data_IF_196908604158
#
_entry.id   IF_196908604158
#
_cell.length_a   1.000
_cell.length_b   1.000
_cell.length_c   1.000
_cell.angle_alpha   90.00
_cell.angle_beta   90.00
_cell.angle_gamma   90.00
#
_symmetry.space_group_name_H-M   'P 1'
#
loop_
_entity.id
_entity.type
_entity.pdbx_description
1 polymer ?
#
# COMPACT_ATOMS: atom_id res chain seq x y z
N UNK A 1 38.77 31.25 13.98
CA UNK A 1 37.37 31.02 14.31
C UNK A 1 36.28 31.40 12.88
N UNK A 2 36.40 30.07 11.92
CA UNK A 2 35.45 31.01 10.87
C UNK A 2 34.53 30.39 11.30
N UNK A 3 33.22 31.30 10.92
CA UNK A 3 31.98 31.50 10.94
C UNK A 3 31.23 30.32 9.69
N UNK A 4 31.45 29.28 9.76
CA UNK A 4 30.87 28.09 8.30
C UNK A 4 29.08 28.54 8.25
N UNK A 5 28.44 29.71 7.71
CA UNK A 5 27.12 30.25 7.33
C UNK A 5 26.71 29.25 6.35
N UNK A 6 26.06 28.27 6.82
CA UNK A 6 25.50 26.95 6.06
C UNK A 6 24.57 27.71 4.59
N UNK A 7 24.83 27.72 3.37
CA UNK A 7 24.28 28.46 2.42
C UNK A 7 23.09 27.41 2.21
N UNK A 8 21.37 27.95 2.60
CA UNK A 8 20.83 26.83 1.81
C UNK A 8 20.38 27.46 0.21
N UNK A 9 20.19 26.25 -0.19
CA UNK A 9 20.31 25.98 -1.21
C UNK A 9 18.32 26.24 -1.77
N UNK A 10 17.74 26.96 -1.19
CA UNK A 10 16.55 27.54 -1.46
C UNK A 10 16.05 27.04 -2.99
N UNK A 11 15.22 25.75 -3.57
CA UNK A 11 14.97 25.56 -5.09
C UNK A 11 14.02 26.81 -5.51
N UNK A 12 14.67 26.70 -6.81
CA UNK A 12 14.32 27.82 -7.54
C UNK A 12 12.91 28.54 -7.77
N UNK A 13 11.97 27.29 -7.51
CA UNK A 13 10.31 27.78 -7.29
C UNK A 13 9.74 28.65 -5.81
N UNK A 14 10.77 27.99 -4.79
CA UNK A 14 10.08 28.85 -3.53
C UNK A 14 10.75 30.05 -3.56
N UNK A 15 12.03 30.42 -4.15
CA UNK A 15 12.40 31.79 -4.40
C UNK A 15 10.78 32.82 -5.65
N UNK A 16 10.78 32.54 -6.16
CA UNK A 16 9.84 33.07 -7.29
C UNK A 16 8.60 32.67 -6.49
N UNK A 17 8.11 32.02 -5.68
CA UNK A 17 7.15 32.09 -4.86
C UNK A 17 6.99 33.42 -4.17
N UNK A 18 8.25 33.39 -2.93
CA UNK A 18 8.55 34.46 -1.89
C UNK A 18 8.77 35.69 -2.45
N UNK A 19 9.30 35.62 -3.62
CA UNK A 19 9.15 37.33 -4.58
C UNK A 19 7.49 37.77 -5.33
N UNK A 20 6.95 36.75 -5.33
CA UNK A 20 5.19 37.02 -5.92
C UNK A 20 4.75 37.81 -4.52
N UNK A 21 4.75 36.51 -3.31
CA UNK A 21 4.10 36.98 -1.52
C UNK A 21 4.56 38.60 -1.75
N UNK A 22 5.94 38.37 -1.13
CA UNK A 22 6.67 40.28 -1.31
C UNK A 22 5.83 41.16 -1.98
N UNK A 23 6.24 40.76 -3.51
CA UNK A 23 5.66 41.83 -4.39
C UNK A 23 3.80 42.23 -3.97
N UNK A 24 2.92 40.82 -3.82
CA UNK A 24 1.31 41.50 -3.37
C UNK A 24 1.46 41.90 -2.07
N UNK A 25 2.33 41.92 -1.43
CA UNK A 25 2.18 42.70 0.32
C UNK A 25 2.61 44.07 0.16
N UNK A 26 3.77 44.54 -0.87
CA UNK A 26 4.09 45.47 -0.92
C UNK A 26 3.02 45.97 -2.25
N UNK A 27 2.05 45.34 -3.07
CA UNK A 27 0.76 46.12 -3.68
C UNK A 27 -0.13 46.22 -2.62
N UNK A 28 -0.79 45.33 -1.70
CA UNK A 28 -1.51 45.38 -0.58
C UNK A 28 -1.14 47.04 0.45
N UNK A 29 0.26 47.00 0.40
CA UNK A 29 0.54 47.85 1.99
C UNK A 29 0.77 49.23 0.69
N UNK A 30 0.58 49.19 -0.55
CA UNK A 30 0.47 50.60 -1.59
C UNK A 30 -0.97 51.05 -1.71
N UNK A 31 -1.60 49.75 -1.87
CA UNK A 31 -3.37 50.21 -2.31
C UNK A 31 -3.64 51.01 -0.17
N UNK A 32 -3.43 50.59 0.72
CA UNK A 32 -3.56 50.82 2.27
C UNK A 32 -3.28 52.21 2.57
N UNK A 33 -2.38 52.91 1.78
CA UNK A 33 -1.61 54.02 1.98
C UNK A 33 -2.60 55.16 0.75
N UNK A 34 -2.94 54.49 -0.43
CA UNK A 34 -3.25 55.82 -0.94
C UNK A 34 -5.27 55.94 -1.06
N UNK A 35 -5.17 56.65 -0.20
CA UNK A 35 -6.56 56.96 -0.81
C UNK A 35 -6.69 58.78 -0.84
N UNK A 36 -6.31 58.60 -2.23
CA UNK A 36 -6.49 60.01 -3.44
C UNK A 36 -5.66 59.87 -4.83
N UNK A 37 -5.91 59.79 -5.91
CA UNK A 37 -6.50 60.69 -6.67
C UNK A 37 -4.91 59.63 -7.86
N UNK A 38 -4.98 58.63 -8.04
CA UNK A 38 -3.92 58.21 -8.95
C UNK A 38 -5.03 57.79 -10.03
N UNK A 39 -4.24 58.12 -11.44
CA UNK A 39 -5.25 57.73 -12.53
C UNK A 39 -4.28 56.56 -12.85
N UNK A 40 -4.41 55.50 -13.52
CA UNK A 40 -3.86 54.08 -13.71
C UNK A 40 -2.77 53.98 -14.71
N UNK A 41 -1.50 53.84 -14.42
CA UNK A 41 -0.29 53.90 -15.52
C UNK A 41 -0.56 53.65 -16.70
N UNK A 42 -0.60 54.28 -17.75
CA UNK A 42 -1.09 53.89 -19.34
C UNK A 42 0.04 53.22 -19.18
N UNK A 43 -0.60 51.86 -19.74
CA UNK A 43 0.72 50.74 -20.40
C UNK A 43 1.77 51.79 -21.64
N UNK A 44 2.73 51.23 -21.86
CA UNK A 44 3.82 52.14 -22.75
C UNK A 44 3.22 51.34 -23.70
N UNK A 45 3.10 52.24 -24.95
CA UNK A 45 2.50 51.95 -25.91
C UNK A 45 3.81 51.19 -27.41
N UNK A 46 3.57 50.23 -28.12
CA UNK A 46 4.68 49.54 -28.59
C UNK A 46 5.76 50.97 -29.08
N UNK A 47 6.88 50.42 -28.94
CA UNK A 47 7.84 51.45 -29.40
C UNK A 47 7.64 50.84 -31.09
N UNK A 48 8.06 51.59 -31.93
CA UNK A 48 8.30 51.66 -33.53
C UNK A 48 9.83 50.68 -33.26
N UNK A 49 10.15 49.51 -33.83
CA UNK A 49 11.55 48.79 -33.87
C UNK A 49 11.66 47.42 -33.19
N UNK A 50 10.60 47.38 -32.14
CA UNK A 50 11.02 46.06 -31.49
C UNK A 50 10.53 45.23 -32.09
N UNK A 51 11.48 44.34 -32.54
CA UNK A 51 10.47 42.69 -32.86
C UNK A 51 10.12 42.10 -31.82
N UNK A 52 9.33 41.46 -31.98
CA UNK A 52 7.36 40.83 -31.04
C UNK A 52 8.75 39.56 -31.05
N UNK A 53 9.31 39.03 -29.65
CA UNK A 53 9.74 38.14 -28.97
C UNK A 53 8.23 37.24 -29.19
N UNK A 54 8.09 36.17 -30.16
CA UNK A 54 7.48 35.40 -30.01
C UNK A 54 7.75 34.38 -28.97
N UNK A 55 7.70 34.24 -27.86
CA UNK A 55 7.90 33.35 -26.72
C UNK A 55 7.10 32.27 -27.63
N UNK A 56 7.79 31.18 -27.88
CA UNK A 56 6.99 30.02 -28.19
C UNK A 56 6.70 29.36 -27.15
N UNK A 57 5.34 29.70 -26.36
CA UNK A 57 4.32 28.64 -25.47
C UNK A 57 4.18 27.74 -25.96
N UNK A 58 5.45 26.51 -25.88
CA UNK A 58 5.20 24.92 -25.76
C UNK A 58 4.13 24.90 -24.95
N UNK A 59 3.01 24.84 -25.82
CA UNK A 59 1.69 24.10 -25.19
C UNK A 59 1.93 22.60 -25.41
N UNK A 60 2.47 22.30 -23.87
CA UNK A 60 2.12 21.17 -23.95
C UNK A 60 0.70 20.34 -24.10
N UNK A 61 0.38 19.72 -25.25
CA UNK A 61 -0.62 19.06 -25.40
C UNK A 61 -1.31 18.62 -23.95
N UNK A 62 -2.38 18.90 -23.69
CA UNK A 62 -3.00 18.54 -22.12
C UNK A 62 -3.10 17.01 -22.33
N UNK A 63 -3.19 16.25 -23.86
CA UNK A 63 -2.87 14.58 -23.55
C UNK A 63 -1.90 13.98 -23.84
N UNK A 64 -0.76 15.18 -24.67
CA UNK A 64 0.67 14.20 -24.70
C UNK A 64 1.46 14.11 -23.43
N UNK A 65 0.79 15.19 -22.20
CA UNK A 65 1.39 15.12 -21.01
C UNK A 65 1.01 13.96 -20.38
N UNK A 66 -0.67 13.97 -20.30
CA UNK A 66 -1.39 12.62 -19.54
C UNK A 66 -1.17 11.67 -20.47
N UNK A 67 -0.64 10.96 -21.45
CA UNK A 67 0.02 10.21 -22.17
C UNK A 67 1.18 9.77 -21.54
N UNK A 68 1.90 10.45 -21.67
CA UNK A 68 3.59 10.12 -20.86
C UNK A 68 2.66 9.98 -19.69
N UNK A 69 2.62 10.61 -18.57
CA UNK A 69 2.41 10.30 -17.54
C UNK A 69 1.95 8.78 -16.82
N UNK A 70 1.08 8.55 -18.01
CA UNK A 70 0.42 7.57 -17.78
C UNK A 70 1.66 6.19 -18.56
N UNK A 71 1.88 6.37 -19.49
CA UNK A 71 2.80 5.38 -20.27
C UNK A 71 4.02 5.06 -19.20
N UNK A 72 4.37 6.66 -18.00
CA UNK A 72 5.82 6.27 -17.23
C UNK A 72 5.31 5.69 -15.73
N UNK A 73 3.63 5.61 -15.61
CA UNK A 73 3.46 4.79 -14.30
C UNK A 73 3.49 3.17 -15.08
N UNK A 74 2.78 2.92 -16.35
CA UNK A 74 2.99 1.45 -16.79
C UNK A 74 3.88 0.78 -16.27
N UNK A 75 5.60 1.74 -16.92
CA UNK A 75 6.38 1.07 -17.39
C UNK A 75 6.78 0.80 -16.13
N UNK A 76 7.18 2.14 -14.68
CA UNK A 76 7.46 1.60 -13.57
C UNK A 76 6.80 0.18 -12.87
N UNK A 77 5.11 0.24 -13.24
CA UNK A 77 4.77 -1.42 -12.74
C UNK A 77 5.60 -2.49 -13.56
N UNK A 78 5.59 -2.46 -14.46
CA UNK A 78 6.20 -3.50 -15.45
C UNK A 78 7.63 -3.87 -15.25
N UNK A 79 8.38 -2.66 -14.58
CA UNK A 79 9.83 -2.81 -13.89
C UNK A 79 9.94 -3.57 -12.39
N UNK A 80 9.04 -3.07 -11.96
CA UNK A 80 8.65 -3.58 -10.85
C UNK A 80 8.11 -5.51 -10.54
N UNK A 81 7.07 -5.34 -11.60
CA UNK A 81 6.45 -6.85 -11.72
C UNK A 81 7.78 -8.61 -12.68
N UNK A 82 8.33 -7.08 -13.19
CA UNK A 82 9.58 -7.98 -14.07
C UNK A 82 10.84 -8.21 -13.15
N UNK A 83 11.07 -7.67 -12.52
CA UNK A 83 11.80 -7.16 -10.55
C UNK A 83 11.83 -8.33 -10.25
N UNK A 84 10.60 -8.43 -9.68
CA UNK A 84 10.26 -9.53 -8.65
C UNK A 84 10.01 -10.71 -9.32
N UNK A 85 10.40 -11.83 -10.31
CA UNK A 85 10.67 -13.10 -10.26
C UNK A 85 11.80 -13.08 -10.24
N UNK A 86 12.46 -12.19 -11.09
CA UNK A 86 14.24 -12.18 -10.81
C UNK A 86 14.92 -12.64 -9.79
N UNK A 87 14.08 -11.30 -8.62
CA UNK A 87 14.82 -11.42 -7.21
C UNK A 87 14.33 -12.52 -6.48
N UNK A 88 13.67 -13.14 -7.05
CA UNK A 88 12.82 -14.53 -6.44
C UNK A 88 13.72 -15.41 -6.90
N UNK A 89 14.04 -15.98 -8.19
CA UNK A 89 14.60 -16.79 -8.60
C UNK A 89 16.14 -16.87 -8.05
N UNK A 90 16.66 -15.63 -8.05
CA UNK A 90 18.16 -15.61 -7.02
C UNK A 90 18.13 -15.89 -5.69
N UNK A 91 16.84 -15.54 -5.01
CA UNK A 91 17.00 -15.52 -3.34
C UNK A 91 16.60 -16.75 -3.38
N UNK A 92 15.76 -17.86 -4.08
CA UNK A 92 15.90 -19.09 -4.02
C UNK A 92 16.87 -20.23 -4.60
N UNK A 93 17.81 -19.41 -5.63
CA UNK A 93 18.78 -20.02 -6.22
C UNK A 93 20.25 -20.04 -5.10
N UNK A 94 20.13 -19.07 -4.81
CA UNK A 94 21.31 -18.56 -3.49
C UNK A 94 20.86 -19.22 -2.21
N UNK A 95 19.83 -19.36 -1.94
CA UNK A 95 19.15 -19.85 -0.57
C UNK A 95 20.18 -20.43 0.40
N UNK A 96 20.65 -21.55 0.06
CA UNK A 96 21.88 -22.70 0.58
C UNK A 96 23.02 -21.35 1.00
N UNK A 97 22.78 -20.76 0.15
CA UNK A 97 24.80 -19.83 0.37
C UNK A 97 24.25 -18.37 1.59
N UNK A 98 23.37 -17.99 1.03
CA UNK A 98 22.50 -17.04 2.26
C UNK A 98 22.56 -17.50 3.45
N UNK A 99 21.98 -18.35 3.78
CA UNK A 99 21.43 -19.01 5.20
C UNK A 99 22.95 -19.27 5.52
N UNK A 100 23.84 -20.01 5.35
CA UNK A 100 24.93 -20.66 6.09
C UNK A 100 26.03 -19.51 5.73
N UNK A 101 25.92 -18.17 5.14
CA UNK A 101 26.80 -17.15 5.42
C UNK A 101 26.35 -16.61 6.33
N UNK A 102 24.79 -16.11 6.98
CA UNK A 102 24.17 -15.53 7.98
C UNK A 102 24.31 -16.15 9.15
N UNK A 103 24.50 -17.78 9.17
CA UNK A 103 24.55 -18.41 10.54
C UNK A 103 26.59 -18.46 10.72
N UNK A 104 27.07 -17.84 10.06
CA UNK A 104 28.79 -17.68 10.02
C UNK A 104 29.04 -16.34 11.18
N UNK A 105 27.71 -15.63 11.11
CA UNK A 105 28.02 -14.53 12.52
C UNK A 105 27.98 -14.55 13.30
N UNK A 106 27.13 -15.50 13.85
CA UNK A 106 27.12 -16.64 14.99
C UNK A 106 27.81 -17.40 15.14
N UNK A 107 28.42 -17.81 16.80
CA UNK A 107 29.04 -18.58 17.15
C UNK A 107 28.54 -19.17 18.52
N UNK A 108 28.81 -20.81 18.68
CA UNK A 108 28.43 -21.25 19.45
C UNK A 108 27.17 -22.29 20.00
N UNK A 109 26.14 -21.77 20.98
CA UNK A 109 24.99 -21.67 21.33
C UNK A 109 23.95 -20.74 20.61
N UNK A 110 24.40 -19.28 20.29
CA UNK A 110 23.94 -18.05 19.67
C UNK A 110 23.45 -18.63 18.24
N UNK A 111 24.44 -19.51 17.62
CA UNK A 111 24.15 -20.17 16.07
C UNK A 111 23.22 -21.05 15.60
N UNK A 112 22.81 -21.80 17.36
CA UNK A 112 21.59 -22.61 17.05
C UNK A 112 20.20 -21.60 17.03
N UNK A 113 20.24 -20.67 18.20
CA UNK A 113 18.93 -19.99 18.22
C UNK A 113 19.14 -19.22 17.07
N UNK A 114 19.88 -18.81 15.95
CA UNK A 114 19.73 -18.02 15.16
C UNK A 114 19.12 -18.82 13.85
N UNK A 115 19.67 -20.34 14.28
CA UNK A 115 19.15 -21.16 12.59
C UNK A 115 17.59 -21.66 13.47
N UNK A 116 16.80 -21.96 14.81
CA UNK A 116 15.75 -22.39 14.90
C UNK A 116 14.77 -20.55 14.62
N UNK A 117 15.33 -19.60 14.85
CA UNK A 117 14.75 -18.52 14.58
C UNK A 117 14.38 -18.35 13.04
N UNK A 118 15.39 -18.76 12.20
CA UNK A 118 15.23 -18.41 10.87
C UNK A 118 14.15 -19.36 10.38
N UNK A 119 14.43 -20.78 10.56
CA UNK A 119 13.67 -21.69 10.42
C UNK A 119 12.05 -21.33 10.95
N UNK A 120 11.68 -20.83 12.05
CA UNK A 120 10.75 -20.24 12.40
C UNK A 120 9.72 -19.31 11.83
N UNK A 121 10.40 -18.41 11.60
CA UNK A 121 10.45 -17.44 10.18
C UNK A 121 10.08 -18.07 9.36
N UNK A 122 10.49 -18.77 8.67
CA UNK A 122 10.19 -19.66 7.10
C UNK A 122 8.78 -20.39 7.38
N UNK A 123 8.92 -21.08 7.98
CA UNK A 123 7.98 -21.49 8.80
C UNK A 123 6.23 -21.33 8.98
N UNK A 124 6.49 -19.73 9.31
CA UNK A 124 5.21 -19.57 9.83
C UNK A 124 4.89 -18.49 8.61
N UNK A 125 5.95 -17.82 8.12
CA UNK A 125 5.65 -17.14 6.58
C UNK A 125 5.18 -17.94 5.68
N UNK A 126 5.75 -19.72 5.38
CA UNK A 126 5.13 -20.61 4.72
C UNK A 126 3.70 -21.14 5.03
N UNK A 127 3.31 -21.01 6.19
CA UNK A 127 2.04 -21.77 6.65
C UNK A 127 1.04 -20.47 6.61
N UNK A 128 0.90 -19.25 6.41
CA UNK A 128 0.37 -17.61 6.52
C UNK A 128 0.24 -18.28 4.66
N UNK A 129 0.97 -17.74 3.74
CA UNK A 129 1.14 -17.82 2.48
C UNK A 129 0.40 -18.98 1.97
N UNK A 130 0.67 -20.05 2.14
CA UNK A 130 0.20 -21.33 1.29
C UNK A 130 -1.24 -21.47 1.97
N UNK A 131 -1.63 -21.17 3.16
CA UNK A 131 -2.86 -21.20 3.99
C UNK A 131 -3.85 -20.21 3.95
N UNK A 132 -3.40 -18.69 3.48
CA UNK A 132 -4.32 -18.07 3.03
C UNK A 132 -4.58 -18.07 1.47
N UNK A 133 -3.52 -18.45 0.39
CA UNK A 133 -3.75 -19.02 -1.30
C UNK A 133 -5.05 -19.54 -0.79
N UNK A 134 -4.53 -20.79 -0.14
CA UNK A 134 -6.13 -22.42 0.02
C UNK A 134 -7.18 -21.29 0.26
N UNK A 135 -7.29 -20.51 1.39
CA UNK A 135 -8.25 -20.32 1.51
C UNK A 135 -9.23 -19.23 0.99
N UNK A 136 -8.17 -18.27 0.19
CA UNK A 136 -8.54 -17.71 -1.12
C UNK A 136 -9.51 -18.28 -1.70
N UNK A 137 -8.61 -19.80 -2.59
CA UNK A 137 -9.13 -20.57 -3.32
C UNK A 137 -10.36 -21.05 -3.33
N UNK A 138 -10.78 -21.58 -1.98
CA UNK A 138 -11.68 -21.96 -1.60
C UNK A 138 -13.31 -21.23 -1.54
N UNK A 139 -12.86 -19.92 -1.23
CA UNK A 139 -14.08 -18.58 -1.27
C UNK A 139 -14.13 -18.36 -2.39
N UNK A 140 -13.27 -18.37 -3.58
CA UNK A 140 -13.35 -17.67 -4.61
C UNK A 140 -14.40 -18.88 -5.29
N UNK A 141 -14.32 -19.88 -5.44
CA UNK A 141 -15.07 -21.29 -5.41
C UNK A 141 -16.55 -21.20 -4.35
N UNK A 142 -16.42 -20.94 -3.52
CA UNK A 142 -17.86 -20.81 -3.05
C UNK A 142 -18.09 -19.54 -2.83
N UNK A 143 -18.01 -18.42 -3.17
CA UNK A 143 -18.73 -17.31 -3.44
C UNK A 143 -18.81 -17.25 -5.06
N UNK A 144 -18.33 -17.87 -5.84
CA UNK A 144 -18.95 -18.16 -7.54
C UNK A 144 -20.10 -19.41 -7.52
N UNK A 145 -19.85 -19.86 -6.78
CA UNK A 145 -20.96 -21.04 -6.63
C UNK A 145 -22.58 -20.51 -6.24
N UNK A 146 -22.37 -19.34 -4.87
CA UNK A 146 -23.26 -18.93 -4.47
C UNK A 146 -23.91 -17.83 -5.41
N UNK A 147 -22.65 -17.02 -5.68
CA UNK A 147 -23.40 -15.70 -6.98
C UNK A 147 -23.97 -16.45 -7.99
N UNK A 148 -24.12 -17.69 -8.40
CA UNK A 148 -24.22 -18.42 -9.54
C UNK A 148 -25.77 -19.14 -9.37
N UNK A 149 -25.87 -19.32 -8.16
CA UNK A 149 -27.16 -19.97 -7.27
C UNK A 149 -28.37 -18.70 -7.56
N UNK A 150 -27.71 -17.53 -7.05
CA UNK A 150 -28.31 -16.24 -6.72
C UNK A 150 -28.85 -15.39 -7.91
N UNK A 151 -27.99 -16.40 -9.36
CA UNK A 151 -27.83 -15.35 -10.43
C UNK A 151 -27.80 -13.90 -10.14
N UNK A 152 -26.60 -13.57 -9.62
CA UNK A 152 -26.06 -12.51 -9.90
C UNK A 152 -25.12 -12.59 -11.39
N UNK A 153 -25.07 -11.53 -12.05
CA UNK A 153 -24.51 -11.18 -13.18
C UNK A 153 -22.68 -11.38 -12.79
N UNK A 154 -22.25 -12.49 -13.97
CA UNK A 154 -20.50 -12.52 -14.42
C UNK A 154 -19.97 -13.20 -12.93
N UNK A 155 -20.81 -14.63 -12.26
CA UNK A 155 -20.39 -15.19 -10.91
C UNK A 155 -18.84 -15.79 -10.86
N UNK A 156 -18.12 -15.98 -11.82
CA UNK A 156 -17.20 -16.68 -12.34
C UNK A 156 -16.12 -15.74 -12.60
N UNK A 157 -15.80 -14.39 -12.68
CA UNK A 157 -15.55 -13.31 -12.30
C UNK A 157 -15.70 -12.29 -11.21
N UNK A 158 -16.89 -12.48 -10.71
CA UNK A 158 -17.41 -11.08 -9.35
C UNK A 158 -17.19 -12.26 -7.77
N UNK A 159 -16.96 -13.52 -8.38
CA UNK A 159 -16.95 -14.51 -6.77
C UNK A 159 -15.26 -14.81 -6.96
N UNK A 160 -14.73 -15.03 -7.14
CA UNK A 160 -13.19 -14.92 -7.20
C UNK A 160 -12.34 -13.98 -6.54
N UNK A 161 -12.82 -12.57 -7.54
CA UNK A 161 -12.18 -11.62 -7.12
C UNK A 161 -13.15 -10.99 -5.28
N UNK A 162 -14.50 -11.33 -5.02
CA UNK A 162 -14.88 -11.34 -3.60
C UNK A 162 -14.60 -12.07 -2.79
N UNK A 163 -14.08 -13.20 -2.90
CA UNK A 163 -13.13 -14.02 -2.47
C UNK A 163 -11.85 -13.54 -2.11
N UNK A 164 -10.96 -13.32 -2.92
CA UNK A 164 -9.62 -12.81 -2.71
C UNK A 164 -9.58 -11.55 -1.87
N UNK A 165 -10.97 -10.68 -2.40
CA UNK A 165 -10.87 -9.31 -1.40
C UNK A 165 -11.14 -9.53 0.03
N UNK A 166 -12.12 -10.67 0.19
CA UNK A 166 -12.17 -11.18 1.88
C UNK A 166 -11.35 -11.33 2.64
N UNK A 167 -10.04 -12.08 1.90
CA UNK A 167 -9.05 -11.88 2.90
C UNK A 167 -8.27 -11.12 3.25
N UNK A 168 -8.08 -9.96 2.78
CA UNK A 168 -7.77 -8.60 3.20
C UNK A 168 -8.09 -7.90 5.10
N UNK A 169 -7.31 -7.94 5.70
CA UNK A 169 -7.76 -7.93 7.04
C UNK A 169 -8.62 -6.32 7.38
N UNK A 170 -9.10 -6.83 8.53
CA UNK A 170 -10.48 -5.80 8.80
C UNK A 170 -11.63 -5.03 7.82
N UNK A 171 -10.90 -4.82 6.44
CA UNK A 171 -11.44 -4.36 5.63
C UNK A 171 -11.75 -4.73 4.10
N UNK A 172 -11.45 -6.47 4.44
CA UNK A 172 -11.95 -7.76 3.40
C UNK A 172 -13.76 -7.78 3.38
N UNK A 173 -14.22 -7.57 4.45
CA UNK A 173 -15.69 -7.89 4.12
C UNK A 173 -16.34 -6.79 3.84
N UNK A 174 -16.39 -5.26 3.97
CA UNK A 174 -16.67 -3.80 2.86
C UNK A 174 -16.10 -4.26 1.43
N UNK A 175 -14.87 -4.48 1.01
CA UNK A 175 -14.07 -4.55 -0.06
C UNK A 175 -14.25 -6.07 -0.89
N UNK A 176 -15.07 -6.91 -0.32
CA UNK A 176 -15.44 -7.98 -0.83
C UNK A 176 -17.37 -7.79 -1.19
N UNK A 177 -17.85 -7.22 -0.80
CA UNK A 177 -18.86 -6.50 -1.07
C UNK A 177 -19.17 -5.68 -2.39
N UNK A 178 -17.81 -5.10 -2.82
CA UNK A 178 -17.89 -3.99 -3.99
C UNK A 178 -18.23 -4.82 -5.04
N UNK A 179 -17.65 -5.80 -5.74
CA UNK A 179 -17.71 -6.40 -6.90
C UNK A 179 -18.83 -7.24 -7.15
N UNK A 180 -19.53 -8.18 -6.32
CA UNK A 180 -20.99 -8.37 -6.44
C UNK A 180 -22.13 -7.57 -6.44
N UNK A 181 -22.10 -6.25 -5.39
CA UNK A 181 -23.22 -5.59 -5.49
C UNK A 181 -22.73 -4.49 -6.96
N UNK A 182 -21.93 -3.88 -7.50
CA UNK A 182 -21.23 -3.54 -8.83
C UNK A 182 -22.10 -4.75 -9.88
N UNK A 183 -21.77 -5.61 -9.96
CA UNK A 183 -22.55 -6.59 -10.89
C UNK A 183 -24.28 -6.57 -10.58
N UNK A 184 -24.52 -6.82 -9.80
CA UNK A 184 -26.05 -6.42 -9.53
C UNK A 184 -26.89 -5.22 -9.83
N UNK A 185 -26.45 -4.44 -10.30
CA UNK A 185 -26.53 -2.63 -10.30
C UNK A 185 -27.39 -3.02 -11.41
N UNK A 186 -27.64 -4.16 -12.68
CA UNK A 186 -28.21 -3.94 -13.80
C UNK A 186 -29.72 -4.54 -13.17
N UNK A 187 -29.97 -5.36 -12.35
CA UNK A 187 -30.54 -6.08 -12.07
C UNK A 187 -32.07 -5.58 -10.94
N UNK A 188 -31.73 -3.91 -10.55
CA UNK A 188 -32.63 -2.61 -10.01
C UNK A 188 -33.47 -3.53 -8.99
N UNK A 189 -33.17 -4.13 -8.19
CA UNK A 189 -34.03 -5.17 -7.61
C UNK A 189 -32.79 -5.20 -5.91
N UNK A 190 -33.96 -4.34 -4.92
CA UNK A 190 -33.88 -4.74 -3.39
C UNK A 190 -33.28 -5.49 -2.75
N UNK A 191 -34.36 -6.46 -3.11
CA UNK A 191 -34.26 -7.73 -2.42
C UNK A 191 -32.82 -8.58 -2.56
N UNK A 192 -32.28 -8.32 -3.88
CA UNK A 192 -30.93 -8.99 -4.59
C UNK A 192 -29.75 -8.29 -3.80
N UNK A 193 -29.50 -7.04 -3.64
CA UNK A 193 -28.58 -6.45 -2.93
C UNK A 193 -28.63 -7.43 -1.46
N UNK A 194 -29.83 -7.09 -1.05
CA UNK A 194 -29.80 -7.32 0.58
C UNK A 194 -29.21 -9.02 0.30
N UNK A 195 -29.43 -9.93 -0.32
CA UNK A 195 -29.29 -11.34 -0.67
C UNK A 195 -27.39 -11.13 -0.74
N UNK A 196 -26.71 -10.21 -1.53
CA UNK A 196 -25.55 -10.31 -1.57
C UNK A 196 -24.98 -10.22 -0.89
N UNK A 197 -25.39 -8.97 -0.11
CA UNK A 197 -24.16 -8.65 1.19
C UNK A 197 -24.71 -9.57 2.29
N UNK A 198 -25.69 -10.24 2.51
CA UNK A 198 -25.76 -11.26 3.32
C UNK A 198 -25.32 -11.94 3.25
N UNK A 199 -24.86 -12.90 1.75
CA UNK A 199 -24.16 -14.15 1.19
C UNK A 199 -22.99 -13.97 2.13
N UNK A 200 -22.10 -12.58 1.27
CA UNK A 200 -21.13 -12.33 1.88
C UNK A 200 -20.49 -11.99 3.25
N UNK A 201 -20.94 -11.24 3.64
CA UNK A 201 -21.30 -11.02 5.31
C UNK A 201 -21.52 -12.60 5.90
N UNK A 202 -22.21 -13.25 5.18
CA UNK A 202 -22.29 -15.32 5.84
C UNK A 202 -21.18 -15.97 5.69
N UNK A 203 -20.97 -16.02 4.28
CA UNK A 203 -18.87 -16.68 3.81
C UNK A 203 -18.05 -15.72 4.75
N UNK A 204 -18.30 -14.91 4.59
CA UNK A 204 -16.67 -14.17 5.72
C UNK A 204 -16.78 -14.46 7.04
N UNK A 205 -17.71 -14.56 7.83
CA UNK A 205 -18.44 -15.03 8.93
C UNK A 205 -17.70 -16.83 9.26
N UNK A 206 -17.90 -17.34 8.18
CA UNK A 206 -18.04 -18.85 8.15
C UNK A 206 -16.52 -18.69 7.80
N UNK A 207 -15.50 -18.19 7.18
CA UNK A 207 -14.33 -18.19 6.45
C UNK A 207 -13.16 -17.36 7.84
N UNK A 208 -13.58 -16.58 8.45
CA UNK A 208 -13.17 -16.35 10.23
C UNK A 208 -13.43 -17.36 10.83
N UNK A 209 -14.24 -17.64 11.39
CA UNK A 209 -14.57 -18.01 12.27
C UNK A 209 -14.29 -20.47 12.34
N UNK A 210 -14.70 -20.65 10.66
CA UNK A 210 -14.45 -21.99 10.79
C UNK A 210 -12.95 -22.39 9.69
N UNK A 211 -12.96 -21.40 8.55
CA UNK A 211 -12.23 -22.15 7.62
C UNK A 211 -10.38 -21.49 8.11
N UNK A 212 -10.56 -20.08 8.55
CA UNK A 212 -9.21 -19.25 8.94
C UNK A 212 -8.77 -20.69 9.54
N UNK A 213 -9.20 -21.12 11.55
CA UNK A 213 -8.08 -21.46 12.16
C UNK A 213 -8.42 -23.30 11.64
N UNK A 214 -9.09 -23.37 10.62
CA UNK A 214 -8.72 -24.90 9.88
C UNK A 214 -7.51 -24.92 9.31
N UNK A 215 -7.49 -24.19 8.61
CA UNK A 215 -6.67 -23.84 7.24
C UNK A 215 -5.29 -23.25 7.21
N UNK A 216 -5.08 -22.14 8.10
CA UNK A 216 -4.24 -21.45 8.47
C UNK A 216 -3.51 -22.18 9.93
N UNK A 217 -4.08 -22.39 10.60
CA UNK A 217 -4.71 -22.61 11.62
C UNK A 217 -3.60 -22.01 12.90
N UNK A 218 -3.45 -22.50 14.14
CA UNK A 218 -3.08 -21.93 15.47
C UNK A 218 -1.24 -21.75 15.27
N UNK A 219 -1.14 -21.66 14.31
CA UNK A 219 0.45 -21.61 13.90
C UNK A 219 0.98 -20.30 14.47
N UNK A 220 -0.02 -19.13 14.21
CA UNK A 220 0.18 -17.81 14.43
C UNK A 220 -0.36 -17.32 15.42
N UNK A 221 -0.01 -17.66 16.90
CA UNK A 221 -0.32 -17.14 18.04
C UNK A 221 0.07 -15.87 18.45
N UNK A 222 -0.54 -14.55 17.86
CA UNK A 222 -0.39 -13.56 17.88
C UNK A 222 -1.83 -13.02 18.89
N UNK A 223 -1.56 -12.27 20.18
CA UNK A 223 -2.57 -11.38 20.84
C UNK A 223 -3.32 -10.44 19.84
N UNK A 224 -4.82 -10.45 20.11
CA UNK A 224 -5.06 -9.57 19.03
C UNK A 224 -4.98 -7.84 19.06
N UNK A 225 -4.77 -7.64 19.90
CA UNK A 225 -3.92 -6.39 20.30
C UNK A 225 -2.54 -6.12 19.30
N UNK A 226 -1.80 -6.59 19.87
CA UNK A 226 -0.35 -6.73 18.75
C UNK A 226 -0.93 -7.27 17.19
N UNK A 227 -1.79 -8.25 16.82
CA UNK A 227 -2.45 -7.42 15.60
C UNK A 227 -3.02 -6.22 14.90
N UNK A 228 -3.98 -6.08 15.89
CA UNK A 228 -4.30 -4.50 15.60
C UNK A 228 -3.17 -3.79 15.27
N UNK A 229 -2.11 -3.37 16.12
CA UNK A 229 -1.01 -2.71 16.02
C UNK A 229 0.13 -2.54 14.90
N UNK A 230 0.13 -4.22 14.88
CA UNK A 230 0.71 -4.71 13.70
C UNK A 230 0.25 -4.26 11.83
N UNK A 231 -0.91 -3.94 11.77
CA UNK A 231 -1.61 -3.73 11.19
C UNK A 231 -1.82 -1.91 10.65
N UNK A 232 -1.58 -1.67 11.64
CA UNK A 232 -1.66 0.12 12.16
C UNK A 232 0.28 0.15 11.31
N UNK A 233 1.15 -0.46 11.88
CA UNK A 233 2.61 0.46 11.98
C UNK A 233 2.90 -0.15 10.63
N UNK A 234 2.92 -1.80 9.64
CA UNK A 234 2.94 -1.92 8.88
C UNK A 234 2.42 -1.40 7.42
N UNK A 235 0.59 -1.01 7.45
CA UNK A 235 -0.16 -0.31 7.13
C UNK A 235 0.55 1.03 6.40
N UNK A 236 0.67 1.96 8.01
CA UNK A 236 1.14 2.70 7.80
C UNK A 236 2.83 3.43 6.90
N UNK A 237 3.71 2.08 6.89
CA UNK A 237 4.96 1.97 6.82
C UNK A 237 5.13 1.39 4.96
N UNK A 238 4.41 0.36 4.79
CA UNK A 238 3.94 0.30 3.30
C UNK A 238 2.69 0.07 2.70
N UNK A 239 1.54 1.21 3.17
CA UNK A 239 -0.09 0.97 2.46
C UNK A 239 -0.23 -0.52 2.77
N UNK A 240 -1.39 -1.11 1.25
CA UNK A 240 -1.85 -2.01 0.72
C UNK A 240 -0.42 -3.52 1.38
N UNK A 241 0.27 -3.53 0.46
CA UNK A 241 1.75 -4.37 0.48
C UNK A 241 1.55 -4.34 2.16
N UNK A 242 1.96 -3.82 3.40
CA UNK A 242 1.86 -3.61 4.64
C UNK A 242 0.96 -4.41 5.27
N UNK A 243 0.09 -3.96 5.04
CA UNK A 243 -1.32 -4.74 5.65
C UNK A 243 -1.38 -6.35 5.25
N UNK A 244 -1.34 -6.36 4.41
CA UNK A 244 -0.97 -8.05 3.91
C UNK A 244 -0.28 -8.68 4.62
N UNK A 245 1.05 -8.22 4.73
CA UNK A 245 2.12 -8.56 5.22
C UNK A 245 1.99 -8.74 6.97
N UNK A 246 1.06 -7.67 7.45
CA UNK A 246 1.46 -7.50 8.73
C UNK A 246 1.20 -8.50 9.38
N UNK A 247 0.79 -9.70 9.49
CA UNK A 247 0.63 -10.68 10.31
C UNK A 247 1.78 -11.86 10.24
N UNK A 248 2.35 -12.44 8.84
CA UNK A 248 3.77 -12.99 8.93
C UNK A 248 4.77 -12.09 8.95
N UNK A 249 5.22 -11.00 9.12
CA UNK A 249 6.10 -9.79 9.88
C UNK A 249 6.21 -10.41 10.91
N UNK A 250 5.18 -10.00 11.92
CA UNK A 250 5.21 -9.58 13.53
C UNK A 250 5.27 -11.30 14.04
N UNK A 251 4.57 -12.27 13.00
CA UNK A 251 4.68 -13.66 13.64
C UNK A 251 6.01 -14.07 13.47
N UNK A 252 7.01 -13.41 12.39
CA UNK A 252 8.58 -13.70 12.06
C UNK A 252 9.12 -12.57 13.75
N UNK A 253 9.01 -11.88 14.27
CA UNK A 253 9.71 -11.04 15.18
C UNK A 253 9.32 -11.66 16.65
N UNK A 254 8.04 -12.26 16.97
CA UNK A 254 7.86 -13.14 17.63
C UNK A 254 8.66 -14.67 17.56
N UNK A 255 9.20 -15.11 16.00
CA UNK A 255 9.28 -16.52 16.37
C UNK A 255 11.04 -15.96 16.43
N UNK A 256 11.38 -15.25 16.62
CA UNK A 256 12.93 -14.54 16.92
C UNK A 256 12.65 -14.27 18.24
N UNK A 257 11.64 -13.65 18.97
CA UNK A 257 11.24 -13.46 20.70
C UNK A 257 11.22 -14.59 21.25
N UNK A 258 10.64 -15.18 20.82
CA UNK A 258 10.44 -16.69 21.33
C UNK A 258 12.12 -17.61 21.65
N UNK A 259 12.80 -17.68 20.74
CA UNK A 259 14.24 -18.27 20.26
C UNK A 259 15.27 -17.51 21.46
N UNK A 260 15.40 -16.23 21.46
CA UNK A 260 16.02 -15.74 22.19
C UNK A 260 15.90 -15.44 23.32
N UNK A 261 16.90 -15.97 24.36
CA UNK A 261 16.54 -15.89 25.85
C UNK A 261 16.23 -14.77 26.62
N UNK A 262 16.96 -13.38 26.01
CA UNK A 262 16.81 -12.27 26.39
C UNK A 262 15.21 -11.68 25.85
N UNK A 263 14.51 -12.14 24.91
CA UNK A 263 13.72 -11.80 24.13
C UNK A 263 12.54 -12.34 24.63
N UNK A 264 12.42 -13.44 25.38
CA UNK A 264 11.46 -13.96 25.91
C UNK A 264 9.92 -13.23 26.86
N UNK A 265 10.31 -12.28 27.26
CA UNK A 265 9.41 -12.28 27.49
C UNK A 265 8.39 -10.98 26.65
N UNK A 266 9.50 -10.47 25.58
CA UNK A 266 8.48 -9.80 24.58
C UNK A 266 7.77 -10.84 23.75
N UNK A 267 8.40 -12.38 23.62
CA UNK A 267 7.79 -13.12 22.87
C UNK A 267 6.22 -13.62 23.45
N UNK A 268 6.24 -13.83 24.73
CA UNK A 268 4.98 -13.55 25.83
C UNK A 268 4.41 -12.48 25.39
N UNK A 269 4.24 -11.41 25.30
CA UNK A 269 3.86 -10.21 25.57
C UNK A 269 2.85 -9.80 23.72
N UNK A 270 4.02 -10.55 22.85
CA UNK A 270 3.32 -10.79 21.11
C UNK A 270 2.13 -11.68 21.13
N UNK A 271 2.45 -12.90 22.03
CA UNK A 271 1.39 -14.04 21.74
C UNK A 271 0.55 -13.64 23.30
N UNK A 272 -0.25 -15.06 23.22
CA UNK A 272 -1.42 -15.16 24.26
C UNK A 272 -0.83 -16.59 25.13
#
# INVERSE_FOLDING_TARGET
>A
MEDQTYKVVVPARQRQEEERRRQQEQALAAAKKGKKGVTPPQQPGPQPGAIPEVRIHEESTPIGDYIYSRLSSVYQVLLMVSFIPFLVYFMLSWRDHINRSFLQFFHGEDRLVAARSVQGIADMVRAFVVGNFVLGLLLAVLSSTLFWVLRVPYPMLVGPLSGVLSLVPYIGLPLAMIPPLFAALPLNAVPVYVLVVMTVAMLHLVALNVLYPKIVGSRVHLNPLVVTFSLMIWGFLWDAPGLLLAIPLTAGIKAVCDNVKALRAFGKFLGD
#
